data_IF_811627893643
#
_entry.id   IF_811627893643
#
_cell.length_a   1.000
_cell.length_b   1.000
_cell.length_c   1.000
_cell.angle_alpha   90.00
_cell.angle_beta   90.00
_cell.angle_gamma   90.00
#
_symmetry.space_group_name_H-M   'P 1'
#
loop_
_entity.id
_entity.type
_entity.pdbx_description
1 polymer ?
#
# COMPACT_ATOMS: atom_id res chain seq x y z
N UNK A 1 -7.11 18.34 8.45
CA UNK A 1 -7.68 19.52 8.48
C UNK A 1 -9.17 19.69 6.99
N UNK A 2 -9.97 20.17 7.38
CA UNK A 2 -10.81 20.79 6.55
C UNK A 2 -10.82 20.66 4.82
N UNK A 3 -11.53 20.26 4.29
CA UNK A 3 -11.11 20.12 3.00
C UNK A 3 -12.17 20.73 2.03
N UNK A 4 -12.61 22.07 1.66
CA UNK A 4 -13.74 22.45 0.74
C UNK A 4 -13.95 22.05 -0.19
N UNK A 5 -14.84 22.26 -0.58
CA UNK A 5 -15.58 21.34 -1.75
C UNK A 5 -14.97 21.35 -3.52
N UNK A 6 -14.48 22.75 -3.56
CA UNK A 6 -13.51 23.09 -4.25
C UNK A 6 -11.97 21.89 -4.76
N UNK A 7 -12.01 21.52 -3.45
CA UNK A 7 -10.17 20.79 -3.27
C UNK A 7 -10.51 19.14 -3.51
N UNK A 8 -11.96 18.92 -3.69
CA UNK A 8 -12.28 17.13 -3.14
C UNK A 8 -12.13 16.49 -4.93
N UNK A 9 -11.37 17.40 -6.09
CA UNK A 9 -11.43 16.72 -7.13
C UNK A 9 -12.21 15.81 -7.41
N UNK A 10 -13.70 16.58 -7.98
CA UNK A 10 -15.18 15.89 -8.07
C UNK A 10 -15.75 14.96 -7.09
N UNK A 11 -14.95 14.31 -6.38
CA UNK A 11 -15.99 13.67 -5.15
C UNK A 11 -16.99 14.62 -4.83
N UNK A 12 -18.43 13.74 -4.49
CA UNK A 12 -19.59 14.67 -4.26
C UNK A 12 -19.64 14.32 -2.97
N UNK A 13 -19.40 12.81 -2.37
CA UNK A 13 -19.73 12.21 -1.15
C UNK A 13 -18.22 12.84 -0.43
N UNK A 14 -18.38 12.80 1.10
CA UNK A 14 -16.86 13.44 1.68
C UNK A 14 -17.17 13.24 2.92
N UNK A 15 -16.34 12.49 3.28
CA UNK A 15 -16.14 12.28 5.05
C UNK A 15 -14.76 12.24 5.51
N UNK A 16 -13.69 13.06 5.65
CA UNK A 16 -12.22 12.66 5.76
C UNK A 16 -11.76 13.33 7.20
N UNK A 17 -10.63 13.30 7.09
CA UNK A 17 -9.73 13.52 7.85
C UNK A 17 -8.24 13.28 7.60
N UNK A 18 -7.57 14.47 7.73
CA UNK A 18 -5.98 14.37 7.01
C UNK A 18 -4.98 13.38 7.79
N UNK A 19 -5.15 12.62 8.84
CA UNK A 19 -4.23 12.34 9.61
C UNK A 19 -4.78 12.18 11.15
N UNK A 20 -5.14 10.71 11.82
CA UNK A 20 -5.44 10.79 13.68
C UNK A 20 -4.41 9.21 13.25
N UNK A 21 -3.90 9.02 14.59
CA UNK A 21 -3.80 7.69 15.29
C UNK A 21 -4.89 7.26 16.50
N UNK A 22 -5.57 8.23 16.97
CA UNK A 22 -6.63 7.33 17.73
C UNK A 22 -7.83 7.18 17.24
N UNK A 23 -8.11 5.90 16.75
CA UNK A 23 -8.88 5.29 16.09
C UNK A 23 -10.07 4.58 17.17
N UNK A 24 -9.75 4.67 18.34
CA UNK A 24 -11.51 4.78 19.16
C UNK A 24 -11.70 6.24 19.51
N UNK A 25 -11.34 7.35 19.05
CA UNK A 25 -11.84 8.73 19.34
C UNK A 25 -11.40 9.58 18.26
N UNK A 26 -11.67 8.98 16.81
CA UNK A 26 -11.53 9.73 15.95
C UNK A 26 -12.40 10.57 15.26
N UNK A 27 -12.12 11.89 14.51
CA UNK A 27 -13.48 12.56 13.93
C UNK A 27 -12.85 13.27 12.42
N UNK A 28 -14.11 13.40 11.61
CA UNK A 28 -13.98 14.00 10.16
C UNK A 28 -14.53 15.07 10.06
N UNK A 29 -14.16 15.38 8.92
CA UNK A 29 -14.60 16.61 8.58
C UNK A 29 -16.08 15.87 7.01
N UNK A 30 -17.23 16.75 7.05
CA UNK A 30 -18.11 16.33 5.97
C UNK A 30 -17.97 17.79 4.89
N UNK A 31 -19.24 18.67 4.77
CA UNK A 31 -19.82 19.74 3.99
C UNK A 31 -18.91 20.54 4.50
N UNK A 32 -19.01 21.08 5.77
CA UNK A 32 -18.96 22.28 6.46
C UNK A 32 -17.49 21.70 7.56
N UNK A 33 -16.70 23.28 8.12
CA UNK A 33 -15.23 22.87 8.87
C UNK A 33 -15.51 22.91 10.18
N UNK A 34 -16.87 22.04 10.68
CA UNK A 34 -17.28 21.19 12.18
C UNK A 34 -16.63 19.96 11.83
N UNK A 35 -15.73 19.76 13.11
CA UNK A 35 -15.58 18.59 13.87
C UNK A 35 -17.03 17.53 14.30
N UNK A 36 -16.78 16.51 13.22
CA UNK A 36 -17.83 15.32 13.52
C UNK A 36 -17.09 14.19 14.19
N UNK A 37 -17.63 13.42 14.91
CA UNK A 37 -16.82 12.29 15.50
C UNK A 37 -17.28 10.93 14.79
N UNK A 38 -16.69 9.79 14.77
CA UNK A 38 -17.17 8.31 14.55
C UNK A 38 -17.10 8.28 16.06
N UNK A 39 -18.30 6.97 16.21
CA UNK A 39 -18.46 6.21 16.89
C UNK A 39 -18.00 5.20 17.37
N UNK A 40 -17.29 5.01 18.69
CA UNK A 40 -16.33 3.94 18.55
C UNK A 40 -15.47 3.69 17.80
N UNK A 41 -15.00 2.41 17.42
CA UNK A 41 -13.71 2.04 16.58
C UNK A 41 -14.03 2.78 15.15
N UNK A 42 -12.94 3.61 14.54
CA UNK A 42 -13.49 4.09 13.20
C UNK A 42 -13.42 3.26 11.90
N UNK A 43 -13.18 2.60 12.26
CA UNK A 43 -12.85 1.72 10.70
C UNK A 43 -14.28 1.01 10.74
N UNK A 44 -14.91 0.23 11.75
CA UNK A 44 -16.63 0.01 11.71
C UNK A 44 -17.39 0.85 11.16
N UNK A 45 -16.96 2.23 12.58
CA UNK A 45 -18.26 3.60 11.85
C UNK A 45 -17.97 3.94 10.53
N UNK A 46 -16.89 3.71 9.72
CA UNK A 46 -16.67 4.14 8.57
C UNK A 46 -16.92 3.19 7.52
N UNK A 47 -17.17 2.04 8.07
CA UNK A 47 -17.70 0.75 7.16
C UNK A 47 -19.35 1.13 7.05
N UNK A 48 -20.08 1.31 8.14
CA UNK A 48 -21.20 1.19 8.57
C UNK A 48 -21.58 2.50 7.67
N UNK A 49 -20.83 3.79 7.49
CA UNK A 49 -21.28 4.38 6.69
C UNK A 49 -21.45 4.27 5.47
N UNK A 50 -20.35 3.32 4.81
CA UNK A 50 -19.75 2.83 3.56
C UNK A 50 -21.00 2.36 2.98
N UNK A 51 -21.97 1.51 4.03
CA UNK A 51 -22.53 0.25 3.98
C UNK A 51 -24.00 1.36 3.68
N UNK A 52 -24.18 2.75 4.75
CA UNK A 52 -25.02 3.51 4.07
C UNK A 52 -24.83 4.15 3.09
N UNK A 53 -24.15 4.54 2.69
CA UNK A 53 -23.88 5.21 1.19
C UNK A 53 -24.50 4.24 0.28
N UNK A 54 -23.76 2.82 0.32
CA UNK A 54 -24.41 1.91 -0.56
C UNK A 54 -25.75 1.52 -1.08
N UNK A 55 -26.30 1.72 0.54
CA UNK A 55 -27.97 1.37 0.41
C UNK A 55 -28.78 2.65 -0.40
N UNK A 56 -28.39 4.25 0.24
CA UNK A 56 -29.47 5.00 -0.25
C UNK A 56 -28.80 5.51 -1.34
N UNK A 57 -27.42 5.36 -2.44
CA UNK A 57 -27.28 5.53 -3.69
C UNK A 57 -28.73 5.81 -4.49
N UNK A 58 -28.63 6.34 -5.37
CA UNK A 58 -29.55 6.36 -6.48
C UNK A 58 -29.36 4.77 -7.60
N UNK A 59 -30.35 4.25 -7.49
CA UNK A 59 -30.33 3.00 -8.25
C UNK A 59 -29.72 3.54 -9.75
N UNK A 60 -29.42 2.61 -10.16
CA UNK A 60 -28.50 2.55 -12.08
C UNK A 60 -27.40 3.49 -12.06
N UNK A 61 -27.10 4.66 -11.52
CA UNK A 61 -26.18 5.60 -11.60
C UNK A 61 -24.40 4.53 -10.98
N UNK A 62 -23.39 4.35 -11.76
CA UNK A 62 -22.26 4.27 -11.57
C UNK A 62 -21.74 5.11 -10.18
N UNK A 63 -21.25 4.31 -9.62
CA UNK A 63 -20.30 5.20 -8.63
C UNK A 63 -18.64 4.85 -8.29
N UNK A 64 -17.81 5.39 -7.81
CA UNK A 64 -16.88 4.95 -7.14
C UNK A 64 -16.40 5.56 -5.15
N UNK A 65 -16.12 4.65 -4.70
CA UNK A 65 -15.91 4.58 -3.26
C UNK A 65 -14.75 4.49 -2.91
N UNK A 66 -14.01 5.60 -1.86
CA UNK A 66 -12.52 5.34 -1.57
C UNK A 66 -13.14 5.13 -0.23
N UNK A 67 -12.68 3.88 0.34
CA UNK A 67 -12.88 3.85 2.07
C UNK A 67 -11.32 3.26 2.33
N UNK A 68 -10.69 5.00 3.02
CA UNK A 68 -9.23 4.48 3.53
C UNK A 68 -9.01 4.36 5.21
N UNK A 69 -9.07 3.39 5.34
CA UNK A 69 -9.15 3.02 6.85
C UNK A 69 -7.72 3.09 7.56
N UNK A 70 -7.81 3.59 8.70
CA UNK A 70 -6.04 3.91 9.29
C UNK A 70 -5.73 2.65 10.08
N UNK A 71 -6.22 1.91 10.35
CA UNK A 71 -5.53 0.45 11.07
C UNK A 71 -5.29 -0.33 9.52
N UNK A 72 -3.92 -1.45 9.49
CA UNK A 72 -3.47 -1.36 10.36
C UNK A 72 -2.36 -0.70 11.17
N UNK A 73 -2.35 0.60 10.89
CA UNK A 73 -1.33 1.21 11.33
C UNK A 73 -1.22 1.72 13.00
N UNK A 74 0.08 1.80 13.14
CA UNK A 74 0.47 2.40 14.43
C UNK A 74 -0.88 3.25 15.35
N UNK A 75 -1.15 3.01 15.99
CA UNK A 75 -0.40 2.28 17.75
C UNK A 75 -1.02 1.00 18.09
N UNK A 76 -0.88 0.01 17.63
CA UNK A 76 -1.34 -1.58 17.55
C UNK A 76 -2.38 -2.26 18.50
N UNK A 77 -2.05 -1.50 19.68
CA UNK A 77 -2.64 -1.95 21.12
C UNK A 77 -4.28 -1.75 21.11
N UNK A 78 -4.87 -0.62 20.16
CA UNK A 78 -6.28 0.08 20.18
C UNK A 78 -6.99 -0.71 19.49
N UNK A 79 -6.78 -2.09 18.95
CA UNK A 79 -7.95 -2.67 17.98
C UNK A 79 -9.00 -2.80 19.40
N UNK A 80 -10.19 -3.21 18.82
CA UNK A 80 -10.94 -3.60 19.84
C UNK A 80 -10.87 -4.90 20.57
N UNK A 81 -11.46 -4.70 21.81
CA UNK A 81 -11.64 -5.74 22.51
C UNK A 81 -11.45 -7.46 21.92
N UNK A 82 -12.69 -7.43 21.28
CA UNK A 82 -13.46 -8.86 20.36
C UNK A 82 -12.31 -9.41 19.64
N UNK A 83 -11.32 -8.32 19.19
CA UNK A 83 -10.39 -8.96 18.51
C UNK A 83 -9.18 -9.17 18.76
N UNK A 84 -8.75 -8.24 20.02
CA UNK A 84 -7.27 -8.56 20.41
C UNK A 84 -7.57 -10.08 21.55
N UNK A 85 -8.54 -10.28 21.59
CA UNK A 85 -8.64 -11.74 22.71
C UNK A 85 -7.87 -13.30 21.75
N UNK A 86 -8.36 -12.38 20.50
CA UNK A 86 -7.62 -13.99 19.61
C UNK A 86 -6.45 -14.13 19.05
N UNK A 87 -4.99 -13.06 19.68
CA UNK A 87 -3.88 -12.84 19.06
C UNK A 87 -2.93 -13.07 20.80
N UNK A 88 -2.99 -14.62 21.06
CA UNK A 88 -1.95 -14.42 22.57
C UNK A 88 -0.20 -13.99 21.64
N UNK A 89 0.39 -13.05 22.09
CA UNK A 89 1.52 -12.94 21.52
C UNK A 89 2.63 -13.82 21.92
N UNK A 90 2.79 -14.96 22.91
CA UNK A 90 3.29 -15.59 22.73
C UNK A 90 3.13 -17.15 21.78
N UNK A 91 1.93 -17.21 21.59
CA UNK A 91 1.65 -17.69 20.69
C UNK A 91 1.95 -17.38 19.18
N UNK A 92 2.43 -16.51 18.92
CA UNK A 92 2.49 -16.20 17.40
C UNK A 92 4.06 -16.04 17.00
N UNK A 93 4.25 -16.70 16.18
CA UNK A 93 5.90 -17.10 15.19
C UNK A 93 6.22 -15.52 14.53
N UNK A 94 7.30 -15.23 14.75
CA UNK A 94 8.09 -14.04 14.25
C UNK A 94 8.98 -14.47 12.85
N UNK A 95 8.73 -13.84 11.63
CA UNK A 95 9.77 -13.86 10.86
C UNK A 95 11.36 -14.20 11.10
N UNK A 96 11.94 -15.11 10.69
CA UNK A 96 13.50 -15.40 10.29
C UNK A 96 14.17 -14.16 10.46
N UNK A 97 14.29 -13.08 9.48
CA UNK A 97 14.79 -11.68 9.73
C UNK A 97 14.31 -11.07 10.85
N UNK A 98 13.56 -11.55 11.56
CA UNK A 98 13.54 -10.55 13.32
C UNK A 98 14.95 -10.64 14.30
N UNK A 99 15.85 -9.80 14.23
CA UNK A 99 16.67 -10.38 15.10
C UNK A 99 16.11 -10.99 16.77
N UNK A 100 16.87 -11.63 17.64
CA UNK A 100 16.89 -12.66 18.29
C UNK A 100 16.00 -11.13 19.90
N UNK A 101 16.63 -10.23 19.84
CA UNK A 101 16.52 -9.51 20.65
C UNK A 101 15.27 -8.49 20.83
N UNK A 102 14.73 -8.75 19.22
CA UNK A 102 13.56 -7.46 19.57
C UNK A 102 11.95 -9.02 19.22
N UNK A 103 12.57 -10.60 19.23
CA UNK A 103 11.25 -10.99 18.93
C UNK A 103 10.42 -11.09 19.99
N UNK A 104 10.55 -10.75 21.14
CA UNK A 104 9.33 -10.35 22.22
C UNK A 104 8.40 -9.23 21.74
N UNK A 105 9.02 -7.96 21.42
CA UNK A 105 8.35 -6.94 21.64
C UNK A 105 7.99 -7.27 19.83
N UNK A 106 8.00 -7.66 19.09
CA UNK A 106 7.74 -8.22 17.26
C UNK A 106 6.45 -8.74 17.68
N UNK A 107 6.51 -9.86 18.77
CA UNK A 107 5.03 -10.70 19.01
C UNK A 107 3.78 -10.18 19.26
N UNK A 108 4.55 -9.07 20.59
CA UNK A 108 3.42 -7.94 21.15
C UNK A 108 2.75 -6.94 20.03
N UNK A 109 3.64 -6.74 18.94
CA UNK A 109 3.24 -5.30 17.61
C UNK A 109 2.61 -6.56 16.84
N UNK A 110 3.15 -7.60 16.53
CA UNK A 110 2.08 -8.88 15.56
C UNK A 110 0.81 -9.21 16.40
N UNK A 111 0.71 -9.42 17.57
CA UNK A 111 -0.87 -9.38 18.03
C UNK A 111 -1.71 -8.22 17.95
N UNK A 112 -1.63 -7.16 18.38
CA UNK A 112 -2.02 -6.19 18.02
C UNK A 112 -2.18 -5.83 16.29
N UNK A 113 -1.55 -6.26 15.34
CA UNK A 113 -1.34 -6.01 14.13
C UNK A 113 -2.48 -6.18 13.20
N UNK A 114 -2.64 -8.26 13.79
CA UNK A 114 -3.49 -9.39 13.49
C UNK A 114 -4.88 -8.95 14.02
N UNK A 115 -5.26 -8.40 15.00
CA UNK A 115 -6.19 -7.78 15.60
C UNK A 115 -7.03 -6.55 14.54
N UNK A 116 -6.20 -5.56 14.88
CA UNK A 116 -6.59 -4.10 13.82
C UNK A 116 -6.90 -5.47 12.35
N UNK A 117 -6.16 -6.09 11.44
CA UNK A 117 -6.46 -7.04 10.31
C UNK A 117 -7.63 -7.85 10.51
N UNK A 118 -7.84 -8.22 11.73
CA UNK A 118 -8.98 -9.50 12.10
C UNK A 118 -10.58 -8.71 11.55
N UNK A 119 -10.30 -6.92 12.47
CA UNK A 119 -11.43 -6.10 12.48
C UNK A 119 -11.83 -5.70 10.84
N UNK A 120 -10.82 -5.71 10.40
CA UNK A 120 -10.84 -5.24 9.06
C UNK A 120 -11.41 -6.27 7.79
N UNK A 121 -11.21 -7.31 8.24
CA UNK A 121 -11.69 -8.31 7.67
C UNK A 121 -13.56 -8.54 7.84
N UNK A 122 -13.40 -8.35 9.02
CA UNK A 122 -14.99 -8.84 9.49
C UNK A 122 -15.66 -7.23 8.74
N UNK A 123 -15.02 -6.14 8.33
CA UNK A 123 -15.63 -5.10 7.69
C UNK A 123 -15.23 -4.96 6.16
N UNK A 124 -14.84 -5.63 5.87
CA UNK A 124 -14.95 -6.27 4.08
C UNK A 124 -15.91 -7.08 4.04
N UNK A 125 -16.14 -8.22 4.91
CA UNK A 125 -17.29 -8.96 4.57
C UNK A 125 -18.74 -8.18 5.04
N UNK A 126 -18.88 -7.37 5.83
CA UNK A 126 -19.88 -6.43 5.78
C UNK A 126 -20.29 -5.87 4.53
N UNK A 127 -19.05 -5.36 4.05
CA UNK A 127 -19.21 -4.40 2.80
C UNK A 127 -19.96 -5.68 0.95
N UNK A 128 -19.08 -6.63 1.61
CA UNK A 128 -19.45 -7.52 0.60
C UNK A 128 -20.99 -8.11 0.63
N UNK A 129 -21.74 -8.17 1.91
CA UNK A 129 -23.03 -8.34 2.27
C UNK A 129 -23.54 -7.63 1.87
N UNK A 130 -23.38 -6.53 1.98
CA UNK A 130 -24.41 -5.11 1.69
C UNK A 130 -24.31 -5.05 0.08
N UNK A 131 -23.00 -5.14 -0.74
CA UNK A 131 -23.26 -5.26 -2.08
C UNK A 131 -23.84 -6.43 -2.59
N UNK A 132 -24.43 -7.60 -1.64
CA UNK A 132 -25.14 -8.84 -2.12
C UNK A 132 -26.51 -8.44 -1.91
N UNK A 133 -27.05 -7.94 -0.70
CA UNK A 133 -28.03 -7.42 -0.46
C UNK A 133 -28.42 -6.25 -1.31
N UNK A 134 -27.73 -5.74 -2.13
CA UNK A 134 -28.24 -4.48 -3.34
C UNK A 134 -28.37 -4.85 -4.30
N UNK A 135 -28.09 -6.83 -4.53
CA UNK A 135 -27.97 -7.45 -5.92
C UNK A 135 -26.85 -6.23 -6.62
N UNK A 136 -25.78 -6.02 -6.50
CA UNK A 136 -24.87 -5.37 -7.43
C UNK A 136 -23.24 -5.94 -6.79
N UNK A 137 -23.20 -6.74 -6.43
CA UNK A 137 -22.17 -7.48 -5.99
C UNK A 137 -21.40 -8.08 -7.09
N UNK A 138 -21.79 -8.50 -8.39
CA UNK A 138 -21.41 -9.42 -9.61
C UNK A 138 -21.00 -8.03 -10.47
N UNK A 139 -21.43 -6.78 -10.42
CA UNK A 139 -21.09 -5.64 -11.39
C UNK A 139 -20.51 -4.96 -10.51
N UNK A 140 -19.79 -4.92 -9.41
CA UNK A 140 -18.82 -4.40 -8.49
C UNK A 140 -17.86 -4.71 -8.36
N UNK A 141 -16.28 -3.65 -9.30
CA UNK A 141 -14.87 -3.91 -8.92
C UNK A 141 -14.85 -3.58 -7.20
N UNK A 142 -14.64 -4.36 -6.53
CA UNK A 142 -14.22 -4.69 -5.35
C UNK A 142 -12.32 -4.85 -5.26
N UNK A 143 -12.02 -3.25 -5.07
CA UNK A 143 -9.92 -3.80 -4.47
C UNK A 143 -10.33 -3.71 -2.69
N UNK A 144 -9.12 -4.72 -2.13
CA UNK A 144 -8.41 -4.27 -1.05
C UNK A 144 -7.13 -4.24 -1.59
N UNK A 145 -6.57 -3.10 -0.87
CA UNK A 145 -4.69 -2.67 -0.79
C UNK A 145 -4.10 -2.35 0.35
N UNK A 146 -3.82 -1.69 0.12
CA UNK A 146 -2.86 -0.86 1.19
C UNK A 146 -1.59 0.42 0.61
N UNK A 147 -1.41 1.19 1.34
CA UNK A 147 -0.50 2.50 0.83
C UNK A 147 1.14 1.67 0.92
N UNK A 148 1.34 1.19 2.01
CA UNK A 148 2.65 0.96 2.51
C UNK A 148 2.36 -0.53 3.13
N UNK A 149 3.58 -1.36 3.29
CA UNK A 149 3.22 -2.63 4.74
C UNK A 149 3.87 -1.67 5.94
N UNK A 150 4.56 -2.74 7.09
CA UNK A 150 5.26 -2.49 8.24
C UNK A 150 5.92 -3.44 8.47
N UNK A 151 7.42 -3.03 8.57
CA UNK A 151 8.69 -4.03 8.68
C UNK A 151 8.53 -4.80 10.06
N UNK A 152 7.46 -4.26 10.99
CA UNK A 152 7.00 -5.00 11.92
C UNK A 152 8.38 -5.65 12.90
N UNK A 153 9.44 -5.04 12.83
CA UNK A 153 10.95 -5.25 13.51
C UNK A 153 11.49 -6.29 12.69
N UNK A 154 11.24 -6.98 11.64
CA UNK A 154 12.07 -7.53 10.69
C UNK A 154 13.22 -6.78 10.24
N UNK A 155 14.37 -7.02 9.75
CA UNK A 155 15.18 -6.54 9.68
C UNK A 155 15.96 -5.34 10.79
N UNK A 156 15.28 -6.05 12.34
CA UNK A 156 15.33 -5.07 13.17
C UNK A 156 14.96 -3.36 13.00
N UNK A 157 14.02 -3.60 12.21
CA UNK A 157 13.54 -2.05 11.92
C UNK A 157 12.25 -2.45 11.99
N UNK A 158 11.42 -0.94 11.81
CA UNK A 158 9.97 -0.96 12.22
C UNK A 158 9.20 0.42 10.98
N UNK A 159 8.21 0.60 10.85
CA UNK A 159 7.27 1.22 10.16
C UNK A 159 7.46 1.12 8.31
N UNK A 160 7.50 2.05 7.76
CA UNK A 160 7.92 1.74 6.29
C UNK A 160 9.15 2.60 5.54
N UNK A 161 8.95 3.22 4.39
CA UNK A 161 9.90 3.90 3.84
C UNK A 161 11.09 2.84 3.25
N UNK A 162 11.36 1.60 3.90
CA UNK A 162 12.57 1.01 3.34
C UNK A 162 12.06 0.05 2.12
N UNK A 163 12.93 -0.31 1.50
CA UNK A 163 12.96 -1.21 0.34
C UNK A 163 12.82 -3.06 0.40
N UNK A 164 12.74 -3.69 1.84
CA UNK A 164 12.35 -4.28 1.94
C UNK A 164 10.76 -5.21 1.94
N UNK A 165 10.44 -6.23 1.18
CA UNK A 165 9.55 -6.86 1.23
C UNK A 165 8.09 -6.50 1.86
N UNK A 166 8.48 -6.27 3.37
CA UNK A 166 7.41 -5.98 4.65
C UNK A 166 7.42 -4.55 4.76
N UNK A 167 7.67 -3.84 3.67
CA UNK A 167 7.31 -2.14 3.75
C UNK A 167 6.87 -1.97 2.49
N UNK A 168 7.19 -2.75 1.38
CA UNK A 168 6.65 -2.41 -0.19
C UNK A 168 5.69 -3.15 -0.93
N UNK A 169 6.13 -4.48 -0.06
CA UNK A 169 4.91 -5.99 -0.99
C UNK A 169 4.14 -5.75 -0.07
N UNK A 170 2.68 -5.03 -0.70
CA UNK A 170 1.12 -4.95 0.19
C UNK A 170 0.27 -5.95 -0.47
N UNK A 171 -0.81 -6.21 0.25
CA UNK A 171 -1.82 -7.08 -0.74
C UNK A 171 -2.50 -6.11 -1.46
N UNK A 172 -2.98 -6.87 -3.14
CA UNK A 172 -3.77 -6.46 -3.82
C UNK A 172 -4.60 -7.50 -4.12
N UNK A 173 -5.54 -7.28 -4.03
CA UNK A 173 -6.94 -8.81 -4.02
C UNK A 173 -8.35 -7.63 -4.58
N UNK A 174 -8.29 -8.00 -5.92
CA UNK A 174 -9.27 -7.32 -6.81
C UNK A 174 -10.55 -8.37 -7.41
N UNK A 175 -11.79 -8.57 -6.88
CA UNK A 175 -12.86 -8.56 -7.46
C UNK A 175 -14.05 -8.35 -8.25
N UNK A 176 -14.09 -8.71 -9.26
CA UNK A 176 -15.38 -8.43 -10.31
C UNK A 176 -15.56 -9.75 -11.03
N UNK A 177 -16.74 -10.37 -10.58
CA UNK A 177 -17.35 -11.55 -11.04
C UNK A 177 -17.70 -11.85 -11.98
N UNK A 178 -18.34 -10.14 -12.71
CA UNK A 178 -18.83 -10.06 -13.88
C UNK A 178 -18.03 -10.55 -15.31
N UNK A 179 -16.61 -9.92 -15.28
CA UNK A 179 -16.00 -9.74 -15.85
C UNK A 179 -14.92 -11.13 -15.89
N UNK A 180 -14.02 -11.62 -14.74
CA UNK A 180 -13.68 -12.36 -13.97
C UNK A 180 -14.06 -13.78 -13.33
N UNK A 181 -15.25 -13.88 -13.78
CA UNK A 181 -15.91 -15.13 -13.24
C UNK A 181 -15.88 -15.40 -11.45
N UNK A 182 -16.42 -16.52 -11.00
CA UNK A 182 -16.02 -16.85 -9.71
C UNK A 182 -14.96 -17.29 -9.37
N UNK A 183 -14.20 -17.72 -10.30
CA UNK A 183 -12.99 -18.68 -9.44
C UNK A 183 -11.88 -16.88 -9.04
N UNK A 184 -11.04 -17.72 -8.02
CA UNK A 184 -10.31 -17.15 -7.57
C UNK A 184 -8.55 -17.90 -8.94
N UNK A 185 -8.01 -16.80 -8.59
CA UNK A 185 -5.94 -16.94 -9.43
C UNK A 185 -5.34 -16.16 -8.93
N UNK A 186 -3.80 -16.25 -8.68
CA UNK A 186 -3.24 -15.64 -8.45
C UNK A 186 -2.51 -15.19 -9.89
N UNK A 187 -1.81 -13.74 -9.82
CA UNK A 187 -0.80 -13.52 -11.13
C UNK A 187 0.26 -12.81 -10.55
N UNK A 188 1.56 -13.50 -10.75
CA UNK A 188 2.54 -13.35 -9.89
C UNK A 188 3.38 -12.22 -10.58
N UNK A 189 2.77 -11.03 -11.29
CA UNK A 189 3.35 -10.37 -12.14
C UNK A 189 3.55 -9.16 -11.11
N UNK A 190 4.33 -8.54 -10.46
CA UNK A 190 4.59 -7.08 -9.67
C UNK A 190 3.38 -6.42 -10.38
N UNK A 191 2.97 -5.39 -9.86
CA UNK A 191 2.36 -3.95 -10.32
C UNK A 191 2.88 -3.36 -9.06
N UNK A 192 3.03 -1.54 -9.83
CA UNK A 192 3.47 -0.67 -8.65
C UNK A 192 2.02 0.26 -8.99
N UNK A 193 2.14 0.91 -7.84
CA UNK A 193 0.70 2.52 -7.52
C UNK A 193 0.02 2.67 -8.39
N UNK A 194 1.03 3.35 -9.52
CA UNK A 194 0.75 4.18 -10.94
C UNK A 194 -0.33 3.52 -11.52
N UNK A 195 -0.05 2.18 -12.05
CA UNK A 195 -0.46 0.68 -12.45
C UNK A 195 -2.14 0.22 -11.95
N UNK A 196 -2.43 0.96 -11.03
CA UNK A 196 -3.82 0.63 -10.24
C UNK A 196 -4.99 1.46 -10.89
N UNK A 197 -4.47 2.89 -11.00
CA UNK A 197 -5.69 3.83 -11.75
C UNK A 197 -5.76 3.07 -13.23
N UNK A 198 -4.97 3.18 -14.08
CA UNK A 198 -5.61 2.95 -15.60
C UNK A 198 -6.13 1.51 -15.71
N UNK A 199 -5.19 0.25 -15.07
CA UNK A 199 -6.32 -0.83 -15.06
C UNK A 199 -7.89 -1.04 -14.56
N UNK A 200 -8.09 -0.62 -13.27
CA UNK A 200 -9.62 -0.05 -12.91
C UNK A 200 -10.32 0.56 -14.13
N UNK A 201 -9.65 1.75 -14.78
CA UNK A 201 -9.93 2.05 -15.95
C UNK A 201 -10.43 0.85 -17.13
N UNK A 202 -9.40 0.62 -17.53
CA UNK A 202 -9.49 -0.54 -18.29
C UNK A 202 -10.59 -1.93 -18.18
N UNK A 203 -10.90 -1.54 -16.95
CA UNK A 203 -11.79 -2.98 -16.41
C UNK A 203 -13.25 -2.43 -16.52
N UNK A 204 -13.37 -1.06 -16.19
CA UNK A 204 -14.71 -0.50 -16.85
C UNK A 204 -14.90 -0.25 -18.18
N UNK A 205 -14.04 -0.08 -18.89
CA UNK A 205 -14.10 0.01 -20.57
C UNK A 205 -14.17 1.73 -20.68
N UNK A 206 -13.58 1.84 -19.21
CA UNK A 206 -13.32 4.16 -19.92
C UNK A 206 -11.62 3.76 -21.05
N UNK A 207 -11.43 4.73 -21.28
CA UNK A 207 -9.99 5.19 -22.21
C UNK A 207 -9.39 6.13 -20.76
N UNK A 208 -8.17 5.10 -20.75
CA UNK A 208 -6.82 5.81 -19.63
C UNK A 208 -6.79 7.05 -20.33
N UNK A 209 -6.51 8.52 -19.82
CA UNK A 209 -6.14 9.29 -19.73
C UNK A 209 -4.52 9.21 -20.28
N UNK A 210 -3.94 10.42 -21.31
CA UNK A 210 -2.51 10.32 -21.60
C UNK A 210 -1.82 10.73 -20.40
N UNK A 211 -2.63 11.55 -19.49
CA UNK A 211 -1.81 12.33 -18.10
C UNK A 211 -0.97 11.21 -17.16
N UNK A 212 -1.75 9.73 -17.63
CA UNK A 212 -1.71 8.54 -16.56
C UNK A 212 -0.75 8.16 -16.80
N UNK A 213 0.39 8.11 -16.24
CA UNK A 213 2.14 7.32 -16.16
C UNK A 213 1.87 5.68 -16.28
N UNK A 214 1.19 5.15 -15.48
CA UNK A 214 1.08 3.70 -14.76
C UNK A 214 0.43 3.04 -16.02
N UNK A 215 0.89 1.52 -16.06
CA UNK A 215 0.38 0.60 -17.60
C UNK A 215 -1.14 -0.17 -16.84
N UNK A 216 -2.05 -0.15 -18.01
CA UNK A 216 -3.26 -0.96 -17.56
C UNK A 216 -3.16 -2.09 -18.24
N UNK A 217 -3.16 -2.85 -16.70
CA UNK A 217 -2.94 -4.20 -16.52
C UNK A 217 -4.24 -5.17 -16.78
N UNK A 218 -5.76 -4.45 -17.41
CA UNK A 218 -6.78 -5.06 -17.63
C UNK A 218 -7.06 -6.42 -18.11
N UNK A 219 -6.23 -6.09 -19.44
CA UNK A 219 -6.44 -7.42 -20.50
C UNK A 219 -5.37 -8.72 -19.19
N UNK A 220 -4.73 -8.33 -18.67
CA UNK A 220 -3.72 -9.25 -18.08
C UNK A 220 -4.74 -10.18 -17.02
N UNK A 221 -5.19 -9.20 -16.28
CA UNK A 221 -6.71 -9.33 -14.98
C UNK A 221 -7.51 -10.49 -15.38
N UNK A 222 -8.41 -9.82 -17.19
CA UNK A 222 -9.17 -10.81 -17.62
C UNK A 222 -8.60 -11.92 -18.22
N UNK A 223 -7.49 -12.06 -18.47
CA UNK A 223 -6.96 -13.23 -18.82
C UNK A 223 -7.12 -13.64 -20.62
N UNK A 224 -7.20 -12.43 -21.13
CA UNK A 224 -6.84 -11.92 -22.72
C UNK A 224 -5.71 -11.53 -23.21
N UNK A 225 -4.67 -11.68 -22.03
CA UNK A 225 -3.29 -11.53 -22.53
C UNK A 225 -2.08 -12.52 -21.67
N UNK A 226 -1.09 -12.71 -21.72
CA UNK A 226 -0.11 -12.96 -20.94
C UNK A 226 0.26 -12.19 -19.70
N UNK A 227 1.03 -12.10 -18.72
CA UNK A 227 1.51 -11.50 -17.55
C UNK A 227 3.11 -11.40 -18.37
N UNK A 228 3.09 -9.92 -18.77
CA UNK A 228 4.71 -9.80 -19.37
C UNK A 228 5.43 -9.81 -18.26
N UNK A 229 6.76 -10.34 -18.65
CA UNK A 229 7.81 -10.09 -17.80
C UNK A 229 7.89 -8.91 -16.83
N UNK A 230 7.44 -7.98 -15.91
CA UNK A 230 7.36 -6.81 -15.41
C UNK A 230 8.19 -6.59 -13.90
N UNK A 231 8.52 -5.21 -14.22
CA UNK A 231 8.97 -5.32 -12.68
C UNK A 231 8.66 -3.20 -12.26
N UNK A 232 8.46 -3.54 -10.77
CA UNK A 232 7.94 -2.67 -10.44
C UNK A 232 9.03 -1.45 -9.51
N UNK A 233 8.89 -0.71 -10.33
CA UNK A 233 9.86 0.75 -9.33
C UNK A 233 9.60 0.76 -8.03
N UNK A 234 10.28 0.94 -7.17
CA UNK A 234 10.60 1.19 -5.79
C UNK A 234 11.23 2.11 -5.30
N UNK A 235 10.90 3.12 -5.07
CA UNK A 235 11.67 4.71 -4.59
C UNK A 235 11.37 5.48 -3.49
N UNK A 236 12.51 5.72 -2.59
CA UNK A 236 12.42 7.02 -1.59
C UNK A 236 12.90 8.13 -2.11
N UNK A 237 12.67 9.16 -2.75
CA UNK A 237 13.34 10.21 -3.40
C UNK A 237 13.79 11.19 -2.14
N UNK A 238 13.13 11.15 -0.62
CA UNK A 238 13.56 12.16 -0.09
C UNK A 238 12.98 11.28 1.08
N UNK A 239 14.18 10.16 2.31
CA UNK A 239 13.30 9.70 3.71
C UNK A 239 12.98 10.62 4.35
N UNK A 240 12.11 10.53 4.70
CA UNK A 240 11.17 11.24 6.27
C UNK A 240 10.62 10.41 7.16
N UNK A 241 10.14 11.49 8.48
CA UNK A 241 9.36 10.67 9.54
C UNK A 241 10.17 9.31 10.18
N UNK A 242 9.85 8.25 10.31
CA UNK A 242 10.01 7.37 11.35
C UNK A 242 11.66 6.89 10.46
N UNK A 243 11.80 7.40 9.43
CA UNK A 243 13.14 6.78 8.61
C UNK A 243 14.11 7.99 8.16
N UNK A 244 14.19 9.32 8.95
CA UNK A 244 14.91 10.38 8.38
C UNK A 244 16.62 9.71 8.09
N UNK A 245 17.26 10.46 7.23
CA UNK A 245 18.30 10.34 7.51
C UNK A 245 19.39 10.56 8.46
N UNK A 246 19.28 10.88 9.14
CA UNK A 246 19.66 10.74 10.80
C UNK A 246 19.45 9.89 11.18
N UNK A 247 18.43 8.71 11.22
CA UNK A 247 18.28 7.37 11.44
C UNK A 247 18.53 6.26 10.45
N UNK A 248 19.28 6.74 9.85
CA UNK A 248 20.15 6.15 8.74
C UNK A 248 18.94 5.76 7.21
N UNK A 249 18.05 6.89 6.85
CA UNK A 249 17.21 6.95 6.29
C UNK A 249 18.59 7.26 4.76
N UNK A 250 17.67 6.84 3.89
CA UNK A 250 18.46 7.40 2.35
C UNK A 250 17.61 7.26 1.39
N UNK A 251 17.68 8.01 0.36
CA UNK A 251 17.27 7.96 -0.66
C UNK A 251 17.74 7.06 -1.58
N UNK A 252 16.89 5.68 -2.36
CA UNK A 252 16.90 4.82 -3.30
C UNK A 252 16.08 4.60 -4.05
N UNK A 253 16.36 3.95 -5.44
CA UNK A 253 15.89 3.46 -6.47
C UNK A 253 16.08 1.69 -6.64
N UNK A 254 14.74 1.63 -7.19
CA UNK A 254 14.89 -0.22 -6.90
C UNK A 254 14.03 -0.70 -7.83
N UNK A 255 14.15 -1.68 -8.63
CA UNK A 255 13.23 -2.92 -9.06
C UNK A 255 13.08 -4.16 -8.49
N UNK A 256 11.59 -4.56 -8.49
CA UNK A 256 10.79 -5.56 -7.89
C UNK A 256 10.54 -6.41 -8.92
N UNK A 257 10.90 -7.58 -9.25
CA UNK A 257 10.61 -8.26 -10.42
C UNK A 257 9.81 -9.54 -9.64
N UNK A 258 9.28 -10.43 -10.64
CA UNK A 258 8.39 -11.91 -9.87
C UNK A 258 9.32 -12.18 -8.89
N UNK A 259 10.75 -12.28 -9.16
CA UNK A 259 12.10 -12.95 -8.56
C UNK A 259 13.27 -12.20 -7.52
N UNK A 260 12.97 -11.23 -8.13
CA UNK A 260 14.89 -10.16 -7.46
C UNK A 260 13.90 -8.99 -7.06
N UNK A 261 14.77 -8.54 -5.72
CA UNK A 261 14.35 -7.10 -5.53
C UNK A 261 15.72 -6.78 -5.94
N UNK A 262 16.08 -5.77 -6.09
CA UNK A 262 17.66 -5.13 -6.79
C UNK A 262 17.42 -3.64 -6.66
N UNK A 263 18.31 -2.70 -5.69
CA UNK A 263 18.31 -1.46 -5.00
C UNK A 263 19.61 -0.34 -5.28
N UNK A 264 19.64 0.26 -5.54
CA UNK A 264 20.60 1.54 -5.46
C UNK A 264 19.91 2.69 -4.56
N UNK A 265 21.41 2.96 -4.04
CA UNK A 265 21.37 4.33 -3.32
C UNK A 265 22.45 5.41 -4.07
N UNK A 266 22.36 6.43 -3.55
CA UNK A 266 23.17 7.77 -4.41
C UNK A 266 24.52 7.40 -4.33
N UNK A 267 25.01 6.50 -3.83
CA UNK A 267 26.59 6.07 -3.53
C UNK A 267 26.47 4.54 -4.58
N UNK A 268 25.71 4.26 -4.93
CA UNK A 268 25.17 2.78 -5.88
C UNK A 268 24.99 2.10 -5.37
N UNK A 269 25.19 0.34 -5.61
CA UNK A 269 24.08 -0.72 -5.81
C UNK A 269 24.16 -0.84 -4.38
N UNK A 270 23.26 -1.19 -3.76
CA UNK A 270 22.98 -1.21 -2.05
C UNK A 270 22.13 -2.78 -1.57
N UNK A 271 21.23 -3.21 -2.35
CA UNK A 271 20.94 -4.82 -2.08
C UNK A 271 20.16 -5.30 -3.36
N UNK A 272 20.46 -6.99 -3.00
CA UNK A 272 20.27 -7.73 -4.24
C UNK A 272 19.91 -8.67 -3.23
N UNK A 273 18.86 -9.01 -3.31
CA UNK A 273 17.95 -10.34 -3.46
C UNK A 273 16.87 -11.64 -4.19
N UNK A 274 17.31 -12.26 -3.82
CA UNK A 274 16.49 -13.55 -4.77
C UNK A 274 15.22 -13.85 -4.47
N UNK A 275 14.55 -13.59 -3.89
CA UNK A 275 12.97 -13.65 -3.25
C UNK A 275 12.35 -15.19 -3.53
N UNK A 276 12.83 -15.83 -4.19
CA UNK A 276 12.30 -17.21 -4.21
C UNK A 276 13.44 -17.94 -3.90
N UNK A 277 14.44 -17.71 -3.53
CA UNK A 277 15.40 -18.72 -2.84
C UNK A 277 15.46 -18.25 -1.20
N UNK A 278 15.50 -16.78 -0.96
CA UNK A 278 15.69 -16.23 -0.01
C UNK A 278 14.22 -15.46 0.35
N UNK A 279 13.28 -16.16 0.77
CA UNK A 279 11.94 -15.19 0.85
C UNK A 279 11.61 -14.11 2.08
N UNK A 280 12.70 -13.91 2.65
CA UNK A 280 13.01 -13.15 3.91
C UNK A 280 14.48 -12.68 3.78
N UNK A 281 14.83 -12.03 2.86
CA UNK A 281 15.96 -10.99 2.19
C UNK A 281 17.07 -11.38 3.03
N UNK A 282 17.55 -12.23 3.91
CA UNK A 282 18.44 -12.43 4.89
C UNK A 282 19.80 -12.36 4.02
N UNK A 283 19.92 -12.77 2.54
CA UNK A 283 21.23 -12.62 2.36
C UNK A 283 21.23 -11.53 0.85
N UNK A 284 22.23 -10.41 1.69
CA UNK A 284 22.45 -9.69 0.14
C UNK A 284 23.11 -10.34 -0.48
N UNK A 285 23.14 -9.77 -1.77
CA UNK A 285 23.84 -10.92 -3.53
C UNK A 285 24.53 -9.56 -3.73
N UNK A 286 24.43 -8.18 -3.62
CA UNK A 286 24.98 -6.84 -4.08
C UNK A 286 26.54 -7.40 -3.94
N UNK A 287 27.36 -6.63 -5.00
CA UNK A 287 28.54 -6.73 -5.71
C UNK A 287 28.99 -8.29 -5.05
N UNK A 288 28.65 -9.48 -5.42
CA UNK A 288 29.13 -10.58 -5.41
C UNK A 288 29.77 -11.10 -6.80
N UNK A 289 30.77 -11.43 -6.90
CA UNK A 289 31.71 -11.77 -8.50
C UNK A 289 30.28 -12.52 -9.06
N UNK A 290 29.93 -14.17 -8.30
CA UNK A 290 29.21 -14.93 -8.76
C UNK A 290 27.77 -14.20 -9.33
N UNK A 291 27.44 -13.50 -8.72
CA UNK A 291 25.58 -12.04 -9.17
C UNK A 291 26.27 -11.13 -9.72
N UNK A 292 27.69 -10.85 -10.38
CA UNK A 292 28.19 -9.76 -10.76
C UNK A 292 26.68 -9.75 -12.34
N UNK A 293 26.69 -10.92 -13.25
CA UNK A 293 25.56 -10.52 -14.46
C UNK A 293 24.42 -10.14 -14.33
N UNK A 294 24.17 -11.14 -12.86
CA UNK A 294 22.96 -10.58 -12.39
C UNK A 294 22.12 -9.53 -12.03
N UNK A 295 23.01 -8.55 -11.16
CA UNK A 295 23.36 -7.62 -10.82
C UNK A 295 23.61 -6.37 -11.69
N UNK A 296 24.22 -6.33 -12.95
CA UNK A 296 24.02 -5.43 -14.42
C UNK A 296 22.86 -5.77 -15.16
N UNK A 297 22.05 -7.02 -15.30
CA UNK A 297 20.92 -7.44 -15.47
C UNK A 297 19.85 -6.00 -15.18
N UNK A 298 19.74 -6.27 -13.98
CA UNK A 298 18.46 -5.75 -13.20
C UNK A 298 19.10 -3.72 -13.03
N UNK A 299 20.22 -3.86 -12.88
CA UNK A 299 20.37 -2.64 -12.91
C UNK A 299 20.06 -2.07 -14.39
N UNK A 300 20.54 -2.43 -15.07
CA UNK A 300 19.99 -1.84 -16.73
C UNK A 300 18.39 -2.02 -16.85
N UNK A 301 17.66 -3.00 -16.26
CA UNK A 301 16.55 -2.99 -16.04
C UNK A 301 15.68 -1.42 -15.29
N UNK A 302 16.58 -1.28 -13.91
CA UNK A 302 15.99 -0.24 -13.46
C UNK A 302 16.33 1.40 -14.11
N UNK A 303 17.72 1.26 -14.88
CA UNK A 303 17.68 2.26 -15.54
C UNK A 303 16.54 2.63 -17.14
N UNK A 304 16.02 1.19 -17.21
CA UNK A 304 15.25 1.76 -18.40
C UNK A 304 14.14 2.05 -17.61
N UNK A 305 13.79 1.72 -16.68
CA UNK A 305 12.38 2.50 -15.61
C UNK A 305 12.73 3.53 -15.56
N UNK A 306 13.80 4.37 -14.85
CA UNK A 306 13.97 5.71 -14.55
C UNK A 306 13.93 6.33 -15.61
N UNK A 307 14.78 6.06 -16.98
CA UNK A 307 14.45 6.53 -18.40
C UNK A 307 12.82 6.84 -18.66
N UNK A 308 12.15 5.79 -18.23
CA UNK A 308 10.70 5.99 -18.90
C UNK A 308 10.03 6.66 -17.78
N UNK A 309 10.32 7.23 -16.92
CA UNK A 309 9.68 7.61 -15.74
C UNK A 309 10.20 9.19 -15.68
N UNK A 310 11.22 9.64 -16.64
CA UNK A 310 12.21 10.68 -16.31
C UNK A 310 12.57 11.09 -14.91
N UNK A 311 13.01 9.80 -14.11
CA UNK A 311 13.15 10.13 -12.86
C UNK A 311 15.30 10.43 -12.90
N UNK A 312 15.96 11.36 -12.71
CA UNK A 312 17.15 11.24 -13.14
C UNK A 312 17.74 11.13 -11.60
N UNK A 313 17.01 10.44 -10.52
CA UNK A 313 17.45 9.85 -9.13
C UNK A 313 18.68 11.13 -8.40
N UNK A 314 18.37 11.80 -8.03
CA UNK A 314 18.67 13.16 -7.24
C UNK A 314 18.73 13.07 -5.92
N UNK A 315 19.61 14.32 -5.31
CA UNK A 315 19.08 13.65 -3.96
C UNK A 315 17.71 14.42 -3.35
N UNK A 316 17.11 14.23 -2.37
CA UNK A 316 15.35 15.01 -1.75
C UNK A 316 15.74 16.25 -1.55
N UNK A 317 16.92 16.89 -1.14
CA UNK A 317 17.55 18.21 -1.23
C UNK A 317 17.63 18.97 -3.00
N UNK A 318 18.32 18.47 -3.44
CA UNK A 318 17.73 18.56 -4.92
C UNK A 318 16.30 19.22 -5.72
N UNK A 319 15.56 17.72 -5.41
CA UNK A 319 13.54 18.07 -5.62
C UNK A 319 13.51 19.21 -4.83
N UNK A 320 13.30 19.28 -3.49
CA UNK A 320 13.34 19.68 -2.29
C UNK A 320 13.39 21.68 -2.96
N UNK A 321 15.03 21.96 -3.33
CA UNK A 321 15.41 22.90 -4.20
C UNK A 321 14.44 23.43 -5.51
N UNK A 322 14.46 22.12 -5.67
CA UNK A 322 14.23 22.69 -7.11
C UNK A 322 12.36 23.19 -7.28
N UNK A 323 11.95 22.50 -6.17
CA UNK A 323 10.31 22.89 -6.40
C UNK A 323 9.81 23.99 -5.55
N UNK A 324 10.77 24.58 -5.10
CA UNK A 324 10.83 25.42 -3.34
C UNK A 324 10.04 25.02 -2.34
N UNK A 325 9.85 23.67 -2.00
CA UNK A 325 9.33 23.52 -0.84
C UNK A 325 9.89 23.85 0.62
N UNK A 326 9.26 24.86 1.46
CA UNK A 326 9.63 25.14 2.76
C UNK A 326 9.70 23.79 3.43
N UNK A 327 11.14 23.00 4.37
CA UNK A 327 10.73 21.82 4.94
C UNK A 327 12.19 22.11 5.98
N UNK A 328 12.12 21.76 7.01
CA UNK A 328 13.26 21.47 8.08
C UNK A 328 14.30 20.91 8.03
N UNK A 329 15.09 21.20 8.54
CA UNK A 329 16.44 20.89 8.75
C UNK A 329 16.42 19.25 8.44
N UNK A 330 15.55 18.81 8.66
CA UNK A 330 15.48 17.00 8.27
C UNK A 330 15.20 16.71 7.37
N UNK A 331 14.56 17.91 6.62
CA UNK A 331 14.10 17.41 5.24
C UNK A 331 12.29 17.21 4.84
N UNK A 332 11.72 17.62 6.19
CA UNK A 332 10.11 16.82 6.19
C UNK A 332 9.26 18.39 6.65
#
# INVERSE_FOLDING_TARGET
>A
AFIPRQRRQGFQFWKALGCTHDYNNSFYYSDEDVRLRWEGYDAIAQTREAQRYIRERAAGRPFTLFLSWGPPHAPYHTAPEKYRSRFRPDALAVRPNVPESDRQKAREVLAGYYAHIAALDDCLGDLLATLSEKGIAKNTILVFTSDHGDMLYSHGRQKKQQPWDESIRVPFLLRYPAALGPGGRTIDMPISTPDIMPTLLGLCGIEVPETVEGTDFSRVVKGESPAPDNAALICCPSPFGQWTRKAGGREYRGVRTERYTYVRDLDGPWLLYDNLADPYQLTNLVNRPEHARLQKQLEGLLKAKLTQTGDDFRSGWDYIRQWGYEVDDSGT
#
